data_IF_805495442347
#
_entry.id   IF_805495442347
#
_cell.length_a   1.000
_cell.length_b   1.000
_cell.length_c   1.000
_cell.angle_alpha   90.00
_cell.angle_beta   90.00
_cell.angle_gamma   90.00
#
_symmetry.space_group_name_H-M   'P 1'
#
loop_
_entity.id
_entity.type
_entity.pdbx_description
1 polymer ?
#
# COMPACT_ATOMS: atom_id res chain seq x y z
N UNK A 1 15.56 -3.92 2.76
CA UNK A 1 15.45 -3.45 1.36
C UNK A 1 13.68 -2.74 1.63
N UNK A 2 13.20 -1.06 0.81
CA UNK A 2 11.97 -0.73 1.65
C UNK A 2 11.08 -0.27 0.50
N UNK A 3 10.23 -0.41 -0.36
CA UNK A 3 9.43 -0.03 -1.29
C UNK A 3 8.10 0.85 0.12
N UNK A 4 7.78 1.91 -0.66
CA UNK A 4 6.84 2.59 -0.37
C UNK A 4 5.34 2.81 -0.88
N UNK A 5 4.36 2.19 -1.01
CA UNK A 5 2.99 2.71 -1.53
C UNK A 5 2.57 3.55 -0.95
N UNK A 6 1.99 5.34 -1.47
CA UNK A 6 1.24 6.22 -0.49
C UNK A 6 0.19 6.37 -1.58
N UNK A 7 -1.41 6.64 -0.22
CA UNK A 7 -2.26 6.88 -0.89
C UNK A 7 -2.46 8.85 -0.95
N UNK A 8 -3.33 8.85 -1.85
CA UNK A 8 -3.84 10.31 -2.70
C UNK A 8 -4.84 10.54 -1.60
N UNK A 9 -5.74 10.12 -0.98
CA UNK A 9 -7.09 10.26 -0.46
C UNK A 9 -6.86 11.52 0.54
N UNK A 10 -6.15 11.85 1.50
CA UNK A 10 -5.76 13.23 2.25
C UNK A 10 -6.10 14.59 1.11
N UNK A 11 -5.91 14.13 -0.19
CA UNK A 11 -6.00 15.24 -0.93
C UNK A 11 -7.16 15.29 -2.23
N UNK A 12 -7.03 13.82 -2.51
CA UNK A 12 -8.56 13.63 -3.32
C UNK A 12 -9.24 12.25 -3.27
N UNK A 13 -10.60 12.34 -3.08
CA UNK A 13 -11.03 11.19 -3.00
C UNK A 13 -12.20 11.52 -4.14
N UNK A 14 -12.26 10.70 -5.19
CA UNK A 14 -13.23 10.35 -6.15
C UNK A 14 -14.52 9.94 -5.53
N UNK A 15 -14.68 9.44 -4.89
CA UNK A 15 -15.81 8.30 -4.39
C UNK A 15 -16.65 9.72 -3.90
N UNK A 16 -16.42 10.93 -4.00
CA UNK A 16 -17.58 11.76 -3.51
C UNK A 16 -17.94 13.38 -4.45
N UNK A 17 -17.62 12.58 -5.90
CA UNK A 17 -18.11 13.44 -6.75
C UNK A 17 -18.81 12.56 -8.00
N UNK A 18 -20.31 12.82 -7.61
CA UNK A 18 -21.09 11.83 -8.46
C UNK A 18 -20.85 12.52 -10.13
N UNK A 19 -20.44 14.16 -10.23
CA UNK A 19 -21.02 14.67 -11.54
C UNK A 19 -20.11 15.06 -12.61
N UNK A 20 -18.50 14.13 -11.41
CA UNK A 20 -17.27 14.07 -12.48
C UNK A 20 -17.03 12.79 -13.38
N UNK A 21 -16.23 12.26 -14.57
CA UNK A 21 -15.88 11.12 -14.96
C UNK A 21 -15.13 10.52 -14.03
N UNK A 22 -15.59 9.28 -13.74
CA UNK A 22 -14.58 8.33 -12.80
C UNK A 22 -13.01 7.78 -13.45
N UNK A 23 -13.11 8.17 -14.18
CA UNK A 23 -11.25 8.40 -14.65
C UNK A 23 -10.59 9.56 -15.05
N UNK A 24 -11.23 10.56 -15.06
CA UNK A 24 -10.61 11.96 -14.57
C UNK A 24 -10.49 11.72 -12.86
N UNK A 25 -11.35 11.31 -12.28
CA UNK A 25 -11.33 11.07 -10.93
C UNK A 25 -10.44 10.21 -10.11
N UNK A 26 -9.96 9.31 -10.82
CA UNK A 26 -9.19 8.12 -10.50
C UNK A 26 -7.46 9.05 -10.85
N UNK A 27 -7.73 9.40 -12.23
CA UNK A 27 -6.12 10.44 -12.42
C UNK A 27 -5.87 11.65 -11.48
N UNK A 28 -6.62 11.91 -10.77
CA UNK A 28 -6.84 13.15 -9.80
C UNK A 28 -6.23 12.54 -8.77
N UNK A 29 -6.37 11.34 -8.67
CA UNK A 29 -6.37 10.45 -7.37
C UNK A 29 -4.90 10.12 -7.48
N UNK A 30 -3.85 10.03 -8.81
CA UNK A 30 -3.02 9.24 -8.95
C UNK A 30 -2.11 10.45 -9.10
N UNK A 31 -2.54 11.83 -9.48
CA UNK A 31 -1.83 12.81 -9.11
C UNK A 31 -1.77 13.65 -7.96
N UNK A 32 -2.43 13.36 -6.94
CA UNK A 32 -2.46 13.51 -5.12
C UNK A 32 -1.15 12.31 -4.79
N UNK A 33 -1.21 11.21 -5.11
CA UNK A 33 -0.49 10.14 -4.27
C UNK A 33 0.98 10.50 -4.74
N UNK A 34 1.34 11.42 -6.04
CA UNK A 34 2.61 11.58 -6.62
C UNK A 34 3.33 13.17 -5.86
N UNK A 35 2.25 14.02 -5.04
CA UNK A 35 2.16 15.37 -4.57
C UNK A 35 2.58 14.35 -2.76
N UNK A 36 1.90 13.61 -2.12
CA UNK A 36 2.14 12.92 -1.22
C UNK A 36 3.72 12.36 -0.95
N UNK A 37 4.32 11.69 -2.25
CA UNK A 37 5.49 10.98 -2.29
C UNK A 37 6.44 11.62 -2.32
N UNK A 38 6.91 12.85 -3.16
CA UNK A 38 7.17 13.93 -3.23
C UNK A 38 7.43 14.58 -1.88
N UNK A 39 6.54 14.69 -0.84
CA UNK A 39 6.71 14.95 0.38
C UNK A 39 7.22 14.17 1.37
N UNK A 40 6.73 13.10 0.96
CA UNK A 40 7.65 12.05 2.08
C UNK A 40 9.37 11.95 1.37
N UNK A 41 9.35 11.63 0.16
CA UNK A 41 10.74 11.75 -0.40
C UNK A 41 11.75 12.96 0.46
N UNK A 42 11.40 14.13 0.55
CA UNK A 42 11.71 14.87 0.82
C UNK A 42 12.35 14.85 2.32
N UNK A 43 11.04 14.70 3.13
CA UNK A 43 11.48 14.03 4.49
C UNK A 43 12.58 12.95 4.46
N UNK A 44 12.18 11.76 3.88
CA UNK A 44 13.14 11.20 4.14
C UNK A 44 15.08 11.37 3.78
N UNK A 45 15.04 12.56 2.58
CA UNK A 45 15.98 13.00 2.52
C UNK A 45 16.89 13.70 3.30
N UNK A 46 15.81 14.47 4.21
CA UNK A 46 16.20 15.48 5.41
C UNK A 46 17.13 14.64 6.88
N UNK A 47 16.74 13.20 6.66
CA UNK A 47 16.92 12.33 7.35
C UNK A 47 18.50 11.33 6.99
N UNK A 48 19.05 12.32 5.68
CA UNK A 48 20.00 11.84 5.63
C UNK A 48 19.74 10.80 4.61
N UNK A 49 18.85 9.93 4.79
CA UNK A 49 18.90 8.84 3.58
C UNK A 49 18.41 9.37 2.49
N UNK A 50 18.96 7.99 1.38
CA UNK A 50 18.52 8.36 -0.42
C UNK A 50 16.75 7.74 -0.16
N UNK A 51 16.31 8.50 -1.23
CA UNK A 51 14.98 7.99 -1.67
C UNK A 51 14.57 8.42 -3.24
N UNK A 52 14.03 7.64 -3.87
CA UNK A 52 13.42 7.69 -4.90
C UNK A 52 11.90 7.08 -5.45
N UNK A 53 11.55 8.32 -6.39
CA UNK A 53 10.17 8.48 -6.52
C UNK A 53 10.29 7.88 -8.20
N UNK A 54 9.32 6.81 -7.97
CA UNK A 54 9.22 6.01 -9.64
C UNK A 54 7.40 6.63 -9.30
N UNK A 55 6.78 6.71 -10.96
CA UNK A 55 5.91 6.75 -10.93
C UNK A 55 5.46 6.06 -12.80
N UNK A 56 4.56 5.04 -13.33
CA UNK A 56 4.48 4.49 -13.99
C UNK A 56 3.68 6.03 -15.34
N UNK A 57 3.16 7.52 -14.71
CA UNK A 57 3.31 8.12 -15.69
C UNK A 57 4.81 8.91 -16.07
N UNK A 58 4.82 9.41 -17.50
CA UNK A 58 6.06 9.93 -17.88
C UNK A 58 6.38 11.65 -16.83
N UNK A 59 7.03 11.19 -15.90
CA UNK A 59 6.84 12.83 -15.37
C UNK A 59 8.38 13.46 -14.91
N UNK A 60 9.25 12.91 -15.82
CA UNK A 60 10.68 12.95 -15.38
C UNK A 60 11.36 14.13 -14.55
N UNK A 61 10.71 15.42 -14.37
CA UNK A 61 11.24 16.08 -13.71
C UNK A 61 11.00 15.93 -12.67
N UNK A 62 9.98 15.14 -12.18
CA UNK A 62 9.62 15.05 -10.43
C UNK A 62 9.80 13.67 -10.17
N UNK A 63 9.93 12.15 -10.96
CA UNK A 63 9.88 11.05 -10.63
C UNK A 63 10.98 10.57 -11.67
N UNK A 64 11.39 9.02 -11.24
CA UNK A 64 11.68 8.57 -12.78
C UNK A 64 10.43 7.11 -13.06
N UNK A 65 10.09 7.14 -14.15
CA UNK A 65 9.54 6.17 -15.24
C UNK A 65 9.81 4.41 -14.03
N UNK A 66 8.57 4.26 -13.35
CA UNK A 66 8.33 2.89 -13.17
C UNK A 66 9.04 1.78 -14.13
N UNK A 67 10.30 1.36 -13.66
CA UNK A 67 9.99 -0.08 -13.76
C UNK A 67 10.71 -0.79 -12.86
N UNK A 68 10.28 -2.25 -12.94
CA UNK A 68 10.37 -2.69 -11.75
C UNK A 68 11.78 -3.47 -11.41
N UNK A 69 12.77 -3.44 -12.56
CA UNK A 69 14.36 -3.56 -12.12
C UNK A 69 15.09 -2.35 -12.13
N UNK A 70 14.74 -1.77 -12.28
CA UNK A 70 15.29 0.25 -11.88
C UNK A 70 15.02 0.03 -10.39
N UNK A 71 13.73 -0.57 -10.42
CA UNK A 71 13.61 0.27 -8.28
C UNK A 71 14.05 -0.77 -7.44
N UNK A 72 14.32 -2.27 -8.30
CA UNK A 72 14.91 -2.96 -7.33
C UNK A 72 16.73 -2.80 -7.45
N UNK A 73 17.12 -2.37 -8.53
CA UNK A 73 18.54 -1.73 -8.23
C UNK A 73 18.60 -0.31 -7.00
N UNK A 74 17.48 0.30 -6.93
CA UNK A 74 17.93 1.14 -6.27
C UNK A 74 17.79 0.66 -4.93
N UNK A 75 16.87 -0.39 -4.34
CA UNK A 75 16.43 -0.87 -3.23
C UNK A 75 17.99 -1.81 -2.63
N UNK A 76 18.46 -2.08 -3.72
CA UNK A 76 19.66 -2.88 -3.14
C UNK A 76 20.94 -2.19 -3.32
N UNK A 77 20.68 -0.59 -3.78
CA UNK A 77 21.59 0.37 -3.45
C UNK A 77 21.42 0.92 -2.27
N UNK A 78 20.56 0.44 -1.57
CA UNK A 78 20.24 1.13 -0.41
C UNK A 78 19.42 2.40 0.07
N UNK A 79 18.43 2.61 -1.12
CA UNK A 79 17.64 3.84 -1.40
C UNK A 79 15.95 3.19 -0.81
N UNK A 80 15.26 4.03 -0.20
CA UNK A 80 14.38 3.68 0.16
C UNK A 80 13.59 4.15 -1.74
N UNK A 81 12.68 2.90 -2.17
CA UNK A 81 11.55 3.80 -3.05
C UNK A 81 10.32 4.08 -2.98
N UNK A 82 10.00 4.92 -3.69
CA UNK A 82 8.59 5.70 -3.14
C UNK A 82 7.67 5.50 -4.85
N UNK A 83 6.43 4.65 -4.36
CA UNK A 83 5.85 3.88 -5.63
C UNK A 83 4.53 4.40 -5.89
N UNK A 84 4.69 5.56 -6.35
CA UNK A 84 3.60 6.70 -6.74
C UNK A 84 2.48 6.53 -8.12
N UNK A 85 1.86 7.19 -7.95
CA UNK A 85 0.77 6.71 -9.28
C UNK A 85 -0.25 5.91 -9.48
N UNK A 86 -0.23 4.89 -8.28
CA UNK A 86 -1.10 3.97 -8.44
C UNK A 86 -0.65 2.88 -9.21
N UNK A 87 -1.45 1.91 -9.76
CA UNK A 87 -1.27 0.93 -11.01
C UNK A 87 -0.70 1.82 -12.51
N UNK A 88 -0.99 2.92 -12.47
CA UNK A 88 -1.01 3.68 -13.45
C UNK A 88 -2.51 3.19 -14.20
N UNK A 89 -3.77 3.42 -14.13
CA UNK A 89 -4.89 2.88 -14.82
C UNK A 89 -5.59 3.21 -13.74
N UNK A 90 -6.65 3.34 -14.38
CA UNK A 90 -8.08 4.22 -13.55
C UNK A 90 -8.88 3.06 -12.98
N UNK A 91 -9.91 2.42 -12.12
CA UNK A 91 -10.70 1.81 -11.46
C UNK A 91 -9.71 0.65 -10.34
N UNK A 92 -8.33 1.20 -10.05
CA UNK A 92 -7.37 0.39 -9.41
C UNK A 92 -7.26 0.82 -8.13
N UNK A 93 -7.35 0.69 -6.95
CA UNK A 93 -7.04 1.26 -5.53
C UNK A 93 -5.63 1.21 -5.21
N UNK A 94 -5.32 2.04 -4.07
CA UNK A 94 -3.90 1.82 -3.63
C UNK A 94 -3.63 0.60 -3.23
N UNK A 95 -4.33 -0.41 -2.84
CA UNK A 95 -4.51 -1.55 -1.99
C UNK A 95 -3.77 -2.67 -3.29
N UNK A 96 -4.36 -2.42 -4.32
CA UNK A 96 -4.21 -2.96 -5.62
C UNK A 96 -2.88 -2.68 -6.05
N UNK A 97 -2.51 -1.90 -6.16
CA UNK A 97 -1.28 -1.05 -6.56
C UNK A 97 -0.02 -1.76 -5.68
N UNK A 98 -0.49 -1.52 -4.39
CA UNK A 98 0.47 -2.05 -3.36
C UNK A 98 1.19 -3.72 -3.54
N UNK A 99 -0.07 -4.17 -3.93
CA UNK A 99 0.00 -5.72 -4.12
C UNK A 99 0.52 -6.11 -5.53
N UNK A 100 0.13 -5.60 -6.59
CA UNK A 100 0.81 -5.40 -7.81
C UNK A 100 2.65 -4.91 -7.61
N UNK A 101 2.99 -3.84 -6.75
CA UNK A 101 4.85 -3.73 -6.62
C UNK A 101 4.98 -4.81 -5.87
N UNK A 102 4.27 -5.24 -5.24
CA UNK A 102 5.34 -5.68 -3.87
C UNK A 102 5.79 -7.59 -4.89
N UNK A 103 4.19 -7.88 -5.59
CA UNK A 103 4.78 -8.88 -6.63
C UNK A 103 6.05 -8.29 -7.42
N UNK A 104 5.81 -7.59 -8.20
CA UNK A 104 6.83 -7.81 -9.28
C UNK A 104 8.35 -7.21 -8.97
N UNK A 105 8.58 -6.55 -7.38
CA UNK A 105 9.29 -6.09 -6.83
C UNK A 105 10.01 -7.31 -6.27
N UNK A 106 8.93 -8.75 -6.04
CA UNK A 106 9.45 -9.88 -5.26
C UNK A 106 9.53 -9.04 -3.76
N UNK A 107 8.51 -8.67 -3.19
CA UNK A 107 8.47 -8.13 -1.48
C UNK A 107 8.48 -9.67 -1.01
N UNK A 108 9.16 -9.79 0.32
CA UNK A 108 8.98 -10.70 1.44
C UNK A 108 7.84 -10.59 2.30
N UNK A 109 6.71 -9.15 1.94
CA UNK A 109 6.12 -9.03 2.84
C UNK A 109 5.17 -7.57 2.32
N UNK A 110 3.89 -7.72 2.49
CA UNK A 110 3.43 -6.04 2.62
C UNK A 110 2.83 -5.99 3.73
N UNK A 111 3.12 -4.40 4.51
CA UNK A 111 2.56 -3.74 5.63
C UNK A 111 1.91 -3.08 4.97
N UNK A 112 0.22 -3.42 5.89
CA UNK A 112 -0.74 -2.23 5.72
C UNK A 112 -0.98 -1.85 7.09
N UNK A 113 -0.26 -0.61 6.90
CA UNK A 113 -0.83 0.61 7.54
C UNK A 113 -2.69 1.07 7.70
N UNK A 114 -3.13 1.17 9.11
CA UNK A 114 -4.64 1.33 8.72
C UNK A 114 -4.80 2.26 10.26
N UNK A 115 -6.25 2.40 10.58
CA UNK A 115 -6.80 3.09 11.76
C UNK A 115 -7.09 2.11 12.95
N UNK A 116 -7.06 1.13 12.08
CA UNK A 116 -7.55 0.06 12.95
C UNK A 116 -6.47 -1.29 13.48
N UNK A 117 -6.84 -2.62 14.60
CA UNK A 117 -5.54 -3.22 14.68
C UNK A 117 -5.45 -3.97 14.29
N UNK A 118 -6.34 -4.21 13.21
CA UNK A 118 -6.08 -5.53 12.39
C UNK A 118 -7.26 -5.47 11.70
N UNK A 119 -7.34 -6.98 11.03
CA UNK A 119 -8.33 -7.48 10.55
C UNK A 119 -9.45 -7.83 11.56
N UNK A 120 -11.01 -7.98 11.43
CA UNK A 120 -11.70 -8.16 12.35
C UNK A 120 -12.55 -9.07 11.28
N UNK A 121 -13.58 -9.57 12.33
CA UNK A 121 -14.41 -10.86 11.48
C UNK A 121 -15.44 -9.70 11.51
N UNK A 122 -15.90 -8.76 11.81
CA UNK A 122 -17.28 -7.32 11.61
C UNK A 122 -16.17 -6.03 11.67
N UNK A 123 -17.08 -5.09 11.21
CA UNK A 123 -16.57 -3.52 11.25
C UNK A 123 -16.77 -3.40 12.99
N UNK A 124 -15.41 -3.00 13.69
CA UNK A 124 -15.31 -3.00 14.97
C UNK A 124 -15.91 -1.57 15.22
N UNK A 125 -16.60 -0.96 14.17
CA UNK A 125 -16.75 0.62 14.67
C UNK A 125 -18.22 0.66 14.47
N UNK A 126 -18.68 -0.34 14.09
CA UNK A 126 -20.43 -0.76 14.38
C UNK A 126 -20.41 -1.79 15.00
N UNK A 127 -20.01 -2.47 15.19
CA UNK A 127 -20.07 -3.63 16.17
C UNK A 127 -18.67 -3.90 17.55
N UNK A 128 -19.04 -3.22 18.54
CA UNK A 128 -18.16 -3.29 19.87
C UNK A 128 -17.78 -4.67 20.29
N UNK A 129 -18.22 -5.56 19.89
CA UNK A 129 -17.87 -7.18 20.03
C UNK A 129 -17.00 -8.02 19.23
N UNK A 130 -16.66 -6.93 17.94
CA UNK A 130 -15.97 -7.60 16.89
C UNK A 130 -14.64 -7.93 17.35
N UNK A 131 -14.02 -9.35 16.77
CA UNK A 131 -12.67 -9.81 17.40
C UNK A 131 -11.92 -10.10 16.49
N UNK A 132 -10.64 -9.38 16.85
CA UNK A 132 -9.65 -9.57 16.27
C UNK A 132 -9.04 -10.61 15.73
N UNK A 133 -8.76 -11.08 14.36
CA UNK A 133 -8.26 -12.42 13.46
C UNK A 133 -6.93 -11.85 13.69
N UNK A 134 -6.20 -12.93 14.46
CA UNK A 134 -4.21 -12.57 14.63
C UNK A 134 -3.68 -13.55 13.34
N UNK A 135 -4.43 -13.93 12.52
CA UNK A 135 -3.51 -15.05 11.50
C UNK A 135 -4.94 -15.64 10.79
N UNK A 136 -4.94 -15.60 9.47
CA UNK A 136 -6.16 -15.97 8.72
C UNK A 136 -5.22 -15.90 7.20
N UNK A 137 -5.71 -17.05 6.27
CA UNK A 137 -5.38 -17.26 4.94
C UNK A 137 -6.31 -16.39 3.89
N UNK A 138 -4.81 -16.27 3.13
CA UNK A 138 -5.82 -15.08 1.80
C UNK A 138 -7.47 -16.08 1.19
N UNK A 139 -7.41 -17.10 0.89
CA UNK A 139 -8.48 -17.86 0.97
C UNK A 139 -9.52 -17.86 2.05
N UNK A 140 -9.18 -17.61 3.06
CA UNK A 140 -10.40 -17.37 4.46
C UNK A 140 -10.70 -15.64 3.86
N UNK A 141 -9.73 -14.93 4.08
CA UNK A 141 -9.94 -13.51 4.21
C UNK A 141 -11.01 -13.13 2.84
N UNK A 142 -10.60 -14.03 1.46
CA UNK A 142 -11.93 -13.46 0.73
C UNK A 142 -13.02 -14.55 0.53
N UNK A 143 -13.50 -15.65 1.24
CA UNK A 143 -14.27 -15.87 1.32
C UNK A 143 -15.62 -15.07 2.17
N UNK A 144 -14.55 -15.17 3.55
CA UNK A 144 -15.49 -14.64 4.53
C UNK A 144 -15.42 -12.66 3.66
N UNK A 145 -15.45 -12.32 2.80
CA UNK A 145 -15.34 -11.11 2.32
C UNK A 145 -15.29 -9.63 3.25
N UNK A 146 -13.85 -10.12 4.07
CA UNK A 146 -13.14 -9.34 4.85
C UNK A 146 -12.39 -8.10 4.09
N UNK A 147 -13.36 -6.36 4.43
CA UNK A 147 -12.76 -5.57 3.53
C UNK A 147 -11.78 -4.72 4.51
N UNK A 148 -10.56 -5.40 4.69
CA UNK A 148 -9.58 -4.55 5.17
C UNK A 148 -8.58 -4.11 3.43
N UNK A 149 -8.36 -5.01 2.49
CA UNK A 149 -8.28 -4.58 1.29
C UNK A 149 -9.34 -4.68 0.61
N UNK A 150 -9.28 -4.29 -0.68
CA UNK A 150 -9.77 -4.73 -2.13
C UNK A 150 -9.43 -6.73 -2.23
N UNK A 151 -10.85 -6.78 -2.74
CA UNK A 151 -10.69 -8.52 -3.01
C UNK A 151 -9.44 -8.53 -4.39
N UNK A 152 -9.34 -8.09 -4.94
CA UNK A 152 -8.51 -7.80 -6.32
C UNK A 152 -6.90 -7.84 -5.91
N UNK A 153 -6.79 -7.06 -5.09
CA UNK A 153 -5.35 -7.43 -4.03
C UNK A 153 -5.32 -8.60 -3.17
N UNK A 154 -6.06 -9.25 -2.52
CA UNK A 154 -5.81 -10.67 -2.30
C UNK A 154 -6.03 -11.09 -3.09
N UNK A 155 -6.72 -11.36 -3.60
CA UNK A 155 -6.62 -12.75 -4.89
C UNK A 155 -5.40 -12.16 -5.94
N UNK A 156 -4.92 -11.24 -6.04
CA UNK A 156 -3.36 -10.99 -6.90
C UNK A 156 -2.27 -11.27 -5.86
N UNK A 157 -2.33 -11.26 -4.58
CA UNK A 157 -1.53 -11.64 -3.50
C UNK A 157 -1.01 -13.60 -3.48
N UNK A 158 -2.30 -13.92 -3.48
CA UNK A 158 -2.53 -15.24 -3.46
C UNK A 158 -2.06 -16.24 -4.76
N UNK A 159 -2.71 -15.61 -6.06
CA UNK A 159 -2.44 -15.96 -7.08
C UNK A 159 -0.92 -16.37 -7.21
N UNK A 160 0.08 -14.56 -6.99
CA UNK A 160 1.27 -14.47 -7.19
C UNK A 160 1.83 -15.08 -6.25
N UNK A 161 1.40 -16.27 -4.77
CA UNK A 161 1.97 -16.44 -3.96
C UNK A 161 2.98 -15.58 -2.95
N UNK A 162 2.60 -13.99 -2.71
CA UNK A 162 3.05 -13.19 -1.77
C UNK A 162 2.93 -13.88 -0.23
N UNK A 163 4.29 -13.97 0.10
CA UNK A 163 4.67 -14.58 1.38
C UNK A 163 3.37 -14.46 2.91
N UNK A 164 3.17 -12.81 2.86
CA UNK A 164 2.33 -12.30 3.55
C UNK A 164 1.79 -10.61 3.37
N UNK A 165 1.04 -10.55 4.10
CA UNK A 165 0.21 -9.13 4.22
C UNK A 165 0.18 -8.99 5.64
N UNK A 166 0.82 -7.96 6.41
CA UNK A 166 0.77 -7.84 7.66
C UNK A 166 -0.16 -6.49 7.82
N UNK A 167 -1.16 -6.60 8.53
CA UNK A 167 -2.38 -5.62 8.40
C UNK A 167 -1.98 -5.04 10.25
N UNK A 168 -2.21 -3.53 10.26
CA UNK A 168 -1.34 -2.96 11.72
C UNK A 168 -2.19 -1.74 12.10
N UNK A 169 -2.27 -1.05 12.97
CA UNK A 169 -2.49 0.16 13.23
C UNK A 169 -1.19 0.91 13.52
N UNK A 170 -1.58 2.25 12.21
CA UNK A 170 -0.48 3.70 12.63
C UNK A 170 -0.57 4.69 13.26
N UNK A 171 -1.99 4.46 14.23
CA UNK A 171 -1.96 5.41 14.95
C UNK A 171 -0.89 5.86 15.85
N UNK A 172 0.05 4.49 16.43
CA UNK A 172 0.94 4.25 16.65
C UNK A 172 2.19 4.30 15.99
N UNK A 173 2.91 4.88 15.01
CA UNK A 173 4.16 4.81 14.28
C UNK A 173 5.38 4.21 14.80
N UNK A 174 5.49 3.81 15.90
CA UNK A 174 6.33 3.22 16.47
C UNK A 174 5.93 1.26 15.97
N UNK A 175 4.77 1.07 15.74
CA UNK A 175 4.12 -0.29 15.37
C UNK A 175 5.22 -0.28 13.65
N UNK A 176 5.48 0.44 12.92
CA UNK A 176 5.97 0.08 11.72
C UNK A 176 7.38 -0.71 12.04
N UNK A 177 8.11 0.38 13.05
CA UNK A 177 9.27 -0.61 13.18
C UNK A 177 9.19 -1.82 13.96
N UNK A 178 8.18 -2.02 14.82
CA UNK A 178 8.16 -3.17 15.27
C UNK A 178 7.21 -4.23 14.69
N UNK A 179 6.54 -4.12 13.79
CA UNK A 179 6.17 -5.11 12.72
C UNK A 179 7.69 -5.46 11.99
N UNK A 180 8.21 -4.58 11.51
CA UNK A 180 9.55 -4.77 10.73
C UNK A 180 10.53 -5.93 11.57
N UNK A 181 11.13 -5.59 12.65
CA UNK A 181 11.67 -6.38 13.80
C UNK A 181 10.87 -7.66 13.70
N UNK A 182 9.47 -8.26 13.25
CA UNK A 182 9.33 -9.41 13.40
C UNK A 182 8.16 -9.51 14.40
N UNK A 183 7.69 -8.47 15.05
CA UNK A 183 6.57 -8.59 16.43
C UNK A 183 5.13 -8.54 15.91
N UNK A 184 4.54 -9.84 16.79
CA UNK A 184 3.61 -10.41 16.13
C UNK A 184 2.21 -9.17 16.21
N UNK A 185 2.38 -8.57 15.25
CA UNK A 185 1.20 -7.14 15.64
C UNK A 185 0.47 -7.24 15.01
N UNK A 186 -0.73 -6.85 15.06
CA UNK A 186 -1.88 -6.88 13.69
C UNK A 186 -2.55 -8.09 13.66
N UNK A 187 -2.88 -7.98 12.10
CA UNK A 187 -3.14 -9.29 11.50
C UNK A 187 -2.11 -10.12 10.46
N UNK A 188 -1.79 -11.23 10.57
CA UNK A 188 -1.01 -11.83 9.54
C UNK A 188 -1.92 -12.45 8.19
N UNK A 189 -1.84 -12.37 7.13
CA UNK A 189 -3.03 -12.87 5.84
C UNK A 189 -2.01 -13.04 5.30
N UNK A 190 -1.68 -14.81 4.85
CA UNK A 190 -0.88 -15.78 4.14
C UNK A 190 -1.60 -16.73 3.39
N UNK A 191 -0.87 -17.55 2.45
CA UNK A 191 -0.94 -18.68 1.72
C UNK A 191 -1.37 -19.49 2.32
#
# INVERSE_FOLDING_TARGET
>A
QVGVVIGGGNIWRGRFTDEMNPVSADQMGMLATIINALAVQDAILRQGVKATVFTPQEMTRFAEHYRADRAIERMENGEIVLLAGGSGNPFFTTDTAAALRAVELKADAVFKGTTVDGVYDSDPHKNPAAKLIRDITYQEAIDRDLRVMDPSAFQLCKEQKLPEIRVFNMDDLGNIQRVAQGEAIGTRVHG
#
